data_IF_785267443621
#
_entry.id   IF_785267443621
#
_cell.length_a   1.000
_cell.length_b   1.000
_cell.length_c   1.000
_cell.angle_alpha   90.00
_cell.angle_beta   90.00
_cell.angle_gamma   90.00
#
_symmetry.space_group_name_H-M   'P 1'
#
loop_
_entity.id
_entity.type
_entity.pdbx_description
1 polymer ?
#
# COMPACT_ATOMS: atom_id res chain seq x y z
N UNK A 1 24.73 10.88 12.11
CA UNK A 1 24.09 9.43 12.19
C UNK A 1 25.14 8.99 12.70
N UNK A 2 24.88 7.71 13.40
CA UNK A 2 25.50 6.41 13.92
C UNK A 2 25.94 5.37 12.59
N UNK A 3 26.77 4.61 12.23
CA UNK A 3 26.64 3.80 10.83
C UNK A 3 25.79 2.99 10.92
N UNK A 4 24.97 2.38 12.17
CA UNK A 4 23.83 1.62 12.12
C UNK A 4 22.76 2.39 11.70
N UNK A 5 22.38 3.61 11.94
CA UNK A 5 21.80 4.44 12.02
C UNK A 5 21.69 4.64 9.79
N UNK A 6 22.78 4.89 9.54
CA UNK A 6 23.20 5.26 8.49
C UNK A 6 22.73 3.55 7.66
N UNK A 7 23.00 2.53 7.53
CA UNK A 7 22.84 1.31 7.48
C UNK A 7 21.25 1.12 7.63
N UNK A 8 20.49 1.29 8.10
CA UNK A 8 18.86 1.21 8.12
C UNK A 8 18.52 2.28 7.39
N UNK A 9 18.83 3.57 7.56
CA UNK A 9 17.79 3.99 6.06
C UNK A 9 18.67 4.06 4.68
N UNK A 10 19.61 3.71 5.03
CA UNK A 10 20.28 2.59 3.03
C UNK A 10 19.69 1.61 2.96
N UNK A 11 19.26 0.50 3.72
CA UNK A 11 18.25 -0.54 3.34
C UNK A 11 17.09 0.03 3.37
N UNK A 12 16.07 0.72 4.49
CA UNK A 12 14.88 1.37 3.80
C UNK A 12 14.79 1.95 2.35
N UNK A 13 15.87 2.80 1.87
CA UNK A 13 15.91 3.29 1.08
C UNK A 13 16.03 2.53 -0.34
N UNK A 14 16.80 0.99 -0.34
CA UNK A 14 16.66 0.15 -1.57
C UNK A 14 15.14 -0.68 -1.31
N UNK A 15 14.35 -0.54 -0.01
CA UNK A 15 13.03 -1.18 -0.09
C UNK A 15 12.34 -0.11 -0.94
N UNK A 16 12.24 1.20 -0.49
CA UNK A 16 11.45 2.08 -0.85
C UNK A 16 11.37 2.71 -2.67
N UNK A 17 12.74 2.17 -2.96
CA UNK A 17 13.20 1.88 -4.76
C UNK A 17 12.94 0.63 -5.42
N UNK A 18 13.19 -0.25 -4.50
CA UNK A 18 11.96 -1.84 -4.83
C UNK A 18 10.95 -1.30 -5.07
N UNK A 19 10.15 -1.03 -4.27
CA UNK A 19 8.27 -0.75 -4.10
C UNK A 19 7.91 0.18 -5.17
N UNK A 20 9.09 1.43 -5.41
CA UNK A 20 8.55 1.85 -6.67
C UNK A 20 8.72 1.22 -8.06
N UNK A 21 9.81 0.94 -8.23
CA UNK A 21 10.44 0.09 -9.64
C UNK A 21 9.04 -0.99 -9.72
N UNK A 22 9.28 -1.84 -8.62
CA UNK A 22 7.53 -2.40 -8.97
C UNK A 22 6.66 -1.84 -9.05
N UNK A 23 5.96 -0.50 -8.67
CA UNK A 23 4.54 0.15 -8.74
C UNK A 23 4.70 0.57 -10.50
N UNK A 24 5.46 0.89 -11.08
CA UNK A 24 6.17 1.54 -12.09
C UNK A 24 6.03 0.27 -13.34
N UNK A 25 6.44 -1.03 -13.01
CA UNK A 25 6.16 -2.13 -13.73
C UNK A 25 5.05 -2.90 -13.57
N UNK A 26 4.14 -2.93 -12.48
CA UNK A 26 2.90 -3.13 -12.62
C UNK A 26 1.65 -2.06 -13.36
N UNK A 27 1.72 -0.79 -13.13
CA UNK A 27 1.35 0.10 -13.87
C UNK A 27 1.32 0.09 -15.46
N UNK A 28 2.48 -0.28 -16.02
CA UNK A 28 2.79 -0.38 -16.95
C UNK A 28 2.29 -1.77 -17.83
N UNK A 29 2.43 -3.09 -17.04
CA UNK A 29 1.45 -4.11 -17.72
C UNK A 29 0.14 -3.42 -17.45
N UNK A 30 -0.84 -3.14 -16.35
CA UNK A 30 -2.34 -2.63 -16.79
C UNK A 30 -1.87 -1.56 -18.15
N UNK A 31 -1.32 -0.73 -18.37
CA UNK A 31 -1.47 0.34 -19.26
C UNK A 31 -1.45 -0.80 -20.75
N UNK A 32 -0.21 -1.32 -21.02
CA UNK A 32 -0.18 -2.27 -22.03
C UNK A 32 -1.40 -3.56 -22.59
N UNK A 33 -2.29 -3.96 -21.51
CA UNK A 33 -3.22 -4.69 -21.47
C UNK A 33 -4.67 -4.19 -21.77
N UNK A 34 -4.40 -2.80 -21.81
CA UNK A 34 -5.37 -1.30 -22.25
C UNK A 34 -5.57 -1.25 -23.64
N UNK A 35 -4.01 -1.12 -24.04
CA UNK A 35 -4.12 -0.81 -25.62
C UNK A 35 -4.50 -2.44 -26.63
N UNK A 36 -3.92 -3.87 -25.73
CA UNK A 36 -4.49 -4.61 -26.48
C UNK A 36 -6.11 -5.13 -26.62
N UNK A 37 -6.93 -4.11 -25.72
CA UNK A 37 -8.69 -4.60 -25.76
C UNK A 37 -9.15 -3.94 -26.52
N UNK A 38 -8.64 -2.66 -27.20
CA UNK A 38 -9.24 -1.99 -28.02
C UNK A 38 -10.29 -1.99 -28.92
N UNK A 39 -10.18 -3.37 -29.60
CA UNK A 39 -10.63 -3.57 -31.03
C UNK A 39 -12.57 -4.26 -31.09
N UNK A 40 -12.91 -3.57 -29.95
CA UNK A 40 -14.50 -4.68 -29.86
C UNK A 40 -15.17 -2.87 -30.13
N UNK A 41 -16.69 -2.52 -30.74
CA UNK A 41 -17.47 -1.78 -31.01
C UNK A 41 -17.92 -0.39 -30.33
N UNK A 42 -18.06 0.90 -30.57
CA UNK A 42 -18.21 1.78 -29.64
C UNK A 42 -19.02 1.97 -28.73
N UNK A 43 -20.24 1.38 -28.99
CA UNK A 43 -21.34 2.33 -28.33
C UNK A 43 -22.09 1.22 -26.53
N UNK A 44 -21.48 -0.36 -26.79
CA UNK A 44 -21.56 -0.94 -25.61
C UNK A 44 -20.05 -0.81 -24.81
N UNK A 45 -19.31 0.19 -25.24
CA UNK A 45 -18.05 0.28 -24.37
C UNK A 45 -17.83 1.13 -22.93
N UNK A 46 -18.52 2.04 -23.63
CA UNK A 46 -18.73 3.68 -22.29
C UNK A 46 -18.59 2.73 -20.74
N UNK A 47 -19.73 2.48 -20.26
CA UNK A 47 -19.85 1.61 -19.04
C UNK A 47 -19.58 0.60 -18.61
N UNK A 48 -18.66 -0.47 -19.65
CA UNK A 48 -17.95 -1.28 -19.66
C UNK A 48 -16.57 -0.99 -19.43
N UNK A 49 -16.31 -0.33 -20.26
CA UNK A 49 -14.56 0.08 -20.20
C UNK A 49 -13.85 0.65 -18.34
N UNK A 50 -15.32 1.23 -18.13
CA UNK A 50 -14.82 2.24 -16.86
C UNK A 50 -15.09 1.35 -15.78
N UNK A 51 -15.79 0.88 -15.35
CA UNK A 51 -16.08 -0.41 -14.60
C UNK A 51 -14.12 -1.41 -14.44
N UNK A 52 -14.20 -1.54 -16.02
CA UNK A 52 -12.94 -2.76 -15.74
C UNK A 52 -11.77 -2.18 -15.56
N UNK A 53 -11.96 -0.68 -15.73
CA UNK A 53 -10.82 0.14 -15.60
C UNK A 53 -10.49 0.07 -14.46
N UNK A 54 -11.72 0.60 -13.19
CA UNK A 54 -11.35 0.92 -11.52
C UNK A 54 -11.04 -0.04 -11.14
N UNK A 55 -11.72 -1.61 -11.15
CA UNK A 55 -11.40 -2.84 -11.10
C UNK A 55 -9.96 -2.90 -10.92
N UNK A 56 -9.05 -2.59 -12.30
CA UNK A 56 -7.99 -3.36 -12.63
C UNK A 56 -6.89 -2.23 -11.77
N UNK A 57 -7.17 -1.22 -11.78
CA UNK A 57 -6.73 0.15 -10.88
C UNK A 57 -6.78 -0.44 -9.07
N UNK A 58 -7.98 -0.98 -8.87
CA UNK A 58 -8.03 -1.69 -7.51
C UNK A 58 -7.24 -3.03 -7.48
N UNK A 59 -6.67 -3.90 -8.34
CA UNK A 59 -5.58 -4.48 -8.70
C UNK A 59 -4.62 -4.34 -8.46
N UNK A 60 -3.96 -3.42 -9.13
CA UNK A 60 -2.65 -2.58 -9.16
C UNK A 60 -2.06 -2.40 -7.73
N UNK A 61 -3.18 -1.31 -7.35
CA UNK A 61 -3.45 -0.40 -6.25
C UNK A 61 -2.85 -2.01 -4.46
N UNK A 62 -3.51 -3.04 -5.06
CA UNK A 62 -3.48 -4.01 -4.21
C UNK A 62 -2.16 -4.70 -3.86
N UNK A 63 -1.21 -4.75 -5.23
CA UNK A 63 -0.03 -5.50 -5.43
C UNK A 63 0.75 -4.51 -4.82
N UNK A 64 0.71 -3.14 -5.22
CA UNK A 64 1.88 -2.15 -4.74
C UNK A 64 1.77 -2.26 -2.91
N UNK A 65 0.83 -1.94 -2.75
CA UNK A 65 0.85 -1.79 -1.19
C UNK A 65 1.06 -3.22 -0.35
N UNK A 66 0.78 -4.56 -1.19
CA UNK A 66 1.24 -5.63 -1.08
C UNK A 66 2.90 -5.85 -0.99
N UNK A 67 3.18 -4.96 -1.77
CA UNK A 67 4.82 -5.07 -1.53
C UNK A 67 5.05 -3.95 -0.85
N UNK A 68 4.72 -2.76 -0.07
CA UNK A 68 5.41 -1.99 0.21
C UNK A 68 5.24 -2.34 2.06
N UNK A 69 3.98 -2.97 2.56
CA UNK A 69 4.02 -3.82 3.49
C UNK A 69 4.94 -5.15 3.96
N UNK A 70 4.94 -6.04 2.69
CA UNK A 70 6.00 -6.93 2.90
C UNK A 70 7.49 -6.13 2.91
N UNK A 71 8.09 -5.36 2.15
CA UNK A 71 9.35 -4.09 2.31
C UNK A 71 9.19 -3.87 3.94
N UNK A 72 8.39 -3.51 4.05
CA UNK A 72 8.32 -2.65 5.90
C UNK A 72 8.42 -3.57 7.08
N UNK A 73 7.57 -4.80 6.66
CA UNK A 73 7.39 -5.69 7.50
C UNK A 73 9.07 -6.45 7.64
N UNK A 74 10.02 -6.92 6.98
CA UNK A 74 11.15 -6.85 6.76
C UNK A 74 11.59 -5.91 7.40
N UNK A 75 11.86 -4.99 7.36
CA UNK A 75 12.64 -3.70 7.88
C UNK A 75 12.31 -3.76 9.40
N UNK A 76 10.93 -4.15 9.90
CA UNK A 76 10.58 -4.14 11.28
C UNK A 76 10.65 -5.20 12.03
N UNK A 77 10.82 -6.50 10.90
CA UNK A 77 11.62 -7.74 11.70
C UNK A 77 13.26 -7.84 12.37
N UNK A 78 13.97 -6.33 11.01
CA UNK A 78 15.43 -6.46 11.31
C UNK A 78 15.56 -5.23 12.76
N UNK A 79 14.56 -4.65 12.99
CA UNK A 79 14.57 -3.17 13.59
C UNK A 79 14.09 -4.23 15.21
N UNK A 80 13.16 -4.48 15.33
CA UNK A 80 12.96 -5.51 16.05
C UNK A 80 13.74 -6.70 16.64
N UNK A 81 14.34 -7.33 16.06
CA UNK A 81 15.50 -8.19 16.20
C UNK A 81 16.55 -7.48 16.58
N UNK A 82 16.79 -5.78 16.76
CA UNK A 82 17.77 -5.61 17.35
C UNK A 82 18.13 -5.22 18.78
N UNK A 83 16.30 -5.03 19.10
CA UNK A 83 16.54 -5.54 20.45
C UNK A 83 16.50 -6.24 21.21
N UNK A 84 16.65 -7.60 20.83
CA UNK A 84 16.76 -9.43 21.15
C UNK A 84 18.90 -8.77 21.04
N UNK A 85 19.54 -7.87 20.40
CA UNK A 85 20.61 -8.00 20.63
C UNK A 85 21.22 -6.77 21.39
N UNK A 86 20.64 -5.82 21.53
CA UNK A 86 21.36 -4.38 22.03
C UNK A 86 20.03 -4.08 22.51
N UNK A 87 19.55 -3.34 23.46
CA UNK A 87 18.78 -2.22 23.71
C UNK A 87 19.25 -0.59 23.39
N UNK A 88 20.23 -0.37 23.27
CA UNK A 88 21.03 0.20 23.03
C UNK A 88 21.26 1.10 21.49
N UNK A 89 21.71 -0.38 20.62
CA UNK A 89 21.68 -0.29 19.23
C UNK A 89 20.03 -0.02 18.70
N UNK A 90 18.64 -0.90 19.61
CA UNK A 90 17.13 -0.80 18.88
C UNK A 90 17.07 0.79 19.30
N UNK A 91 17.40 1.79 20.48
CA UNK A 91 17.02 3.27 20.64
C UNK A 91 17.51 3.86 20.06
N UNK A 92 19.13 3.65 19.43
CA UNK A 92 19.50 4.17 18.28
C UNK A 92 18.62 4.49 16.71
N UNK A 93 18.41 3.13 16.72
CA UNK A 93 17.37 3.33 15.07
C UNK A 93 16.36 3.56 15.63
N UNK A 94 15.58 3.44 16.81
CA UNK A 94 13.90 4.15 17.18
C UNK A 94 13.60 4.99 17.08
N UNK A 95 15.10 6.15 17.39
CA UNK A 95 15.04 7.71 17.74
C UNK A 95 14.94 8.26 15.99
N UNK A 96 15.14 7.48 14.98
CA UNK A 96 14.44 7.75 13.83
C UNK A 96 12.69 8.07 13.57
N UNK A 97 12.12 7.06 14.24
CA UNK A 97 10.94 6.94 14.06
C UNK A 97 10.13 8.28 14.53
N UNK A 98 10.74 9.36 15.51
CA UNK A 98 10.15 10.03 16.14
C UNK A 98 10.28 11.98 15.16
N UNK A 99 11.28 11.09 13.77
CA UNK A 99 11.21 12.30 13.15
C UNK A 99 9.98 12.41 12.17
N UNK A 100 9.70 13.80 11.69
CA UNK A 100 8.51 14.66 10.95
C UNK A 100 8.49 13.53 9.41
N UNK A 101 9.86 12.85 8.33
CA UNK A 101 9.81 12.01 7.13
C UNK A 101 9.02 10.55 8.08
N UNK A 102 9.76 10.12 8.98
CA UNK A 102 9.42 8.66 9.14
C UNK A 102 7.74 8.62 9.95
N UNK A 103 7.40 9.79 10.57
CA UNK A 103 5.29 10.04 10.79
C UNK A 103 4.59 9.74 9.77
N UNK A 104 5.49 10.67 8.23
CA UNK A 104 4.78 10.51 7.09
C UNK A 104 4.90 9.37 6.60
N UNK A 105 5.98 8.82 6.81
CA UNK A 105 6.22 7.03 6.45
C UNK A 105 4.98 6.13 6.53
N UNK A 106 5.60 6.09 8.41
CA UNK A 106 4.29 5.89 8.85
C UNK A 106 2.65 5.61 8.57
N UNK A 107 2.16 7.16 8.06
CA UNK A 107 1.05 7.37 8.42
C UNK A 107 0.40 6.82 6.68
N UNK A 108 1.50 6.78 5.81
CA UNK A 108 1.03 6.36 4.11
C UNK A 108 1.39 4.70 4.45
N UNK A 109 2.12 4.36 5.17
CA UNK A 109 2.01 2.69 5.44
C UNK A 109 0.87 2.32 6.23
N UNK A 110 -0.02 3.07 7.21
CA UNK A 110 -0.96 2.26 7.94
C UNK A 110 -2.54 2.63 6.35
N UNK A 111 -2.32 3.84 5.49
CA UNK A 111 -3.27 3.51 4.67
C UNK A 111 -3.10 2.58 3.97
N UNK A 112 -1.75 2.07 3.61
CA UNK A 112 -1.65 0.92 2.78
C UNK A 112 -2.18 -0.69 3.13
N UNK A 113 -1.86 -0.43 4.40
CA UNK A 113 -2.70 -1.54 5.39
C UNK A 113 -3.55 -1.96 5.32
N UNK A 114 -4.67 -1.01 5.20
CA UNK A 114 -5.57 -0.45 5.41
C UNK A 114 -6.37 -0.83 4.04
N UNK A 115 -6.17 -0.73 2.87
CA UNK A 115 -6.81 -0.26 1.71
C UNK A 115 -6.10 -1.92 1.29
N UNK A 116 -5.05 -2.35 1.20
CA UNK A 116 -4.98 -3.81 1.27
C UNK A 116 -5.63 -4.44 2.07
N UNK A 117 -5.97 -4.70 3.40
CA UNK A 117 -6.81 -5.43 3.80
C UNK A 117 -7.93 -5.50 3.39
N UNK A 118 -8.58 -4.17 3.45
CA UNK A 118 -10.37 -4.01 3.12
C UNK A 118 -10.55 -4.73 1.56
N UNK A 119 -9.43 -4.35 0.83
CA UNK A 119 -9.78 -4.48 -0.79
C UNK A 119 -9.35 -6.14 -0.56
N UNK A 120 -8.21 -6.31 -0.25
CA UNK A 120 -8.16 -7.81 0.32
C UNK A 120 -9.11 -8.73 0.48
N UNK A 121 -9.79 -8.36 1.49
CA UNK A 121 -10.83 -8.75 1.97
C UNK A 121 -12.75 -8.95 0.98
N UNK A 122 -12.46 -7.75 0.30
CA UNK A 122 -13.48 -7.23 -1.09
C UNK A 122 -12.78 -9.26 -2.27
N UNK A 123 -11.86 -8.81 -2.12
CA UNK A 123 -11.22 -10.15 -3.28
C UNK A 123 -11.77 -11.31 -2.78
N UNK A 124 -12.35 -11.77 -1.77
CA UNK A 124 -11.97 -12.97 -1.18
C UNK A 124 -13.79 -12.53 -1.09
N UNK A 125 -14.54 -12.00 -0.99
CA UNK A 125 -15.87 -12.11 -0.88
C UNK A 125 -16.37 -12.80 -2.72
N UNK A 126 -15.44 -11.92 -3.21
CA UNK A 126 -16.34 -11.59 -5.08
C UNK A 126 -15.76 -12.92 -5.59
N UNK A 127 -14.75 -13.69 -4.90
CA UNK A 127 -13.90 -15.35 -4.93
C UNK A 127 -14.66 -16.02 -4.84
N UNK A 128 -15.73 -16.28 -3.03
CA UNK A 128 -16.18 -16.69 -2.56
C UNK A 128 -18.29 -16.93 -3.02
N UNK A 129 -18.31 -16.01 -2.98
CA UNK A 129 -19.85 -15.35 -3.40
C UNK A 129 -20.53 -14.94 -4.84
N UNK A 130 -19.46 -15.60 -5.92
CA UNK A 130 -19.87 -14.95 -7.13
C UNK A 130 -20.79 -14.20 -7.29
N UNK A 131 -20.87 -12.89 -6.66
CA UNK A 131 -21.43 -11.82 -6.79
C UNK A 131 -21.40 -10.92 -8.50
N UNK A 132 -22.69 -10.20 -8.33
CA UNK A 132 -22.99 -9.64 -9.81
C UNK A 132 -21.93 -8.33 -9.80
N UNK A 133 -21.16 -7.78 -11.01
CA UNK A 133 -20.48 -6.29 -11.27
C UNK A 133 -20.78 -5.17 -10.11
N UNK A 134 -22.36 -5.11 -10.47
CA UNK A 134 -22.85 -3.77 -9.55
C UNK A 134 -22.55 -3.48 -7.94
N UNK A 135 -22.62 -5.40 -7.39
CA UNK A 135 -22.28 -5.74 -6.10
C UNK A 135 -20.54 -5.18 -5.87
N UNK A 136 -19.71 -5.98 -6.70
CA UNK A 136 -18.33 -5.78 -7.01
C UNK A 136 -17.51 -4.27 -6.66
N UNK A 137 -18.65 -3.34 -7.61
CA UNK A 137 -18.31 -1.59 -7.35
C UNK A 137 -18.59 -1.09 -6.08
N UNK A 138 -19.87 -1.45 -5.61
CA UNK A 138 -20.05 -0.71 -3.97
C UNK A 138 -19.06 -1.83 -3.19
N UNK A 139 -18.65 -2.53 -3.15
CA UNK A 139 -17.80 -3.25 -2.49
C UNK A 139 -16.30 -2.28 -2.20
N UNK A 140 -16.20 -2.23 -3.66
CA UNK A 140 -14.51 -1.39 -3.96
C UNK A 140 -15.01 0.37 -3.12
N UNK A 141 -16.00 0.77 -3.60
CA UNK A 141 -16.61 2.02 -2.93
C UNK A 141 -16.03 1.92 -1.28
N UNK A 142 -16.99 0.67 -1.01
CA UNK A 142 -16.60 0.95 0.15
C UNK A 142 -15.59 0.82 1.17
N UNK A 143 -14.28 -0.53 0.67
CA UNK A 143 -13.06 -0.71 0.56
C UNK A 143 -12.61 0.72 0.62
N UNK A 144 -12.54 1.51 -0.46
CA UNK A 144 -11.61 2.63 -0.05
C UNK A 144 -12.11 3.89 0.31
N UNK A 145 -13.75 3.86 0.44
CA UNK A 145 -13.97 5.05 1.81
C UNK A 145 -13.71 4.57 2.82
N UNK A 146 -13.87 3.04 3.78
CA UNK A 146 -13.37 3.08 4.94
C UNK A 146 -12.08 3.36 5.20
N UNK A 147 -11.23 2.92 3.91
CA UNK A 147 -9.21 3.26 4.03
C UNK A 147 -9.54 4.29 4.28
N UNK A 148 -10.36 5.17 3.81
CA UNK A 148 -9.90 7.35 3.50
C UNK A 148 -10.37 7.87 5.17
N UNK A 149 -11.05 7.10 5.73
CA UNK A 149 -12.11 7.62 7.02
C UNK A 149 -10.47 7.46 8.01
N UNK A 150 -10.67 5.58 8.41
CA UNK A 150 -9.67 5.50 9.15
C UNK A 150 -8.16 5.83 8.67
N UNK A 151 -7.78 5.83 7.44
CA UNK A 151 -6.58 6.22 7.40
C UNK A 151 -6.90 7.64 7.77
N UNK A 152 -7.46 8.37 7.49
CA UNK A 152 -7.32 9.92 8.05
C UNK A 152 -7.52 10.11 9.38
N UNK A 153 -8.17 9.24 10.45
CA UNK A 153 -8.06 9.09 11.82
C UNK A 153 -7.18 8.80 12.17
N UNK A 154 -6.22 7.95 11.64
CA UNK A 154 -4.85 7.34 12.34
C UNK A 154 -3.62 8.26 11.88
N UNK A 155 -3.82 8.95 10.55
CA UNK A 155 -2.71 9.60 10.65
C UNK A 155 -2.71 11.10 11.21
N UNK A 156 -3.98 11.84 11.66
CA UNK A 156 -4.41 12.87 12.73
C UNK A 156 -3.75 12.58 13.81
N UNK A 157 -3.62 10.77 14.53
CA UNK A 157 -3.04 10.58 15.20
C UNK A 157 -1.37 10.50 15.42
N UNK A 158 -1.00 9.95 14.49
CA UNK A 158 0.70 9.88 14.19
C UNK A 158 1.49 11.18 13.99
N UNK A 159 0.61 12.45 12.93
CA UNK A 159 1.07 13.59 13.05
C UNK A 159 0.91 14.43 14.11
N UNK A 160 0.55 13.85 14.99
CA UNK A 160 0.23 14.90 15.63
C UNK A 160 1.79 14.78 16.67
N UNK A 161 2.26 16.05 16.78
CA UNK A 161 3.27 16.24 18.11
C UNK A 161 3.37 15.56 19.08
N UNK A 162 4.46 15.17 19.68
CA UNK A 162 3.95 14.45 20.81
C UNK A 162 4.20 15.14 21.76
N UNK A 163 3.28 15.79 22.55
CA UNK A 163 2.91 16.39 24.01
C UNK A 163 3.63 15.89 25.08
#
# INVERSE_FOLDING_TARGET
>A
MSALQTAFVSILSVLLVSVVLFAVYAVRGALLIRSSAADGGWIGRIGRTRDRDVQRWAFVAHRVTGMAIFAFLTLHIFDVALLAVSSSRFDNVHRLYGTAPMRVFESLLCMAILFHTFNGLRLVLLDVADVGVVTARRLLNGSVALTIVLGALTSVVILRPAI
#
